data_IF_629299132193
#
_entry.id   IF_629299132193
#
_cell.length_a   1.000
_cell.length_b   1.000
_cell.length_c   1.000
_cell.angle_alpha   90.00
_cell.angle_beta   90.00
_cell.angle_gamma   90.00
#
_symmetry.space_group_name_H-M   'P 1'
#
loop_
_entity.id
_entity.type
_entity.pdbx_description
1 polymer ?
#
# COMPACT_ATOMS: atom_id res chain seq x y z
N UNK A 1 19.85 1.33 54.80
CA UNK A 1 20.94 0.60 55.03
C UNK A 1 21.08 -0.31 54.10
N UNK A 2 22.03 0.74 52.79
CA UNK A 2 22.77 1.71 52.54
C UNK A 2 22.66 1.94 50.81
N UNK A 3 22.72 3.15 50.57
CA UNK A 3 23.36 4.16 49.37
C UNK A 3 23.94 3.01 48.19
N UNK A 4 23.69 3.54 46.98
CA UNK A 4 24.01 4.50 45.94
C UNK A 4 25.66 4.81 45.77
N UNK A 5 26.36 5.21 44.71
CA UNK A 5 25.77 5.45 43.62
C UNK A 5 27.29 4.79 42.68
N UNK A 6 26.97 5.37 41.42
CA UNK A 6 28.30 6.06 40.49
C UNK A 6 27.87 6.06 38.98
N UNK A 7 27.14 7.47 38.46
CA UNK A 7 27.68 8.06 37.46
C UNK A 7 29.22 7.47 36.74
N UNK A 8 28.90 7.19 35.34
CA UNK A 8 30.05 7.99 34.71
C UNK A 8 29.83 8.14 33.30
N UNK A 9 30.32 9.84 33.85
CA UNK A 9 30.81 10.91 32.89
C UNK A 9 31.46 10.57 31.74
N UNK A 10 31.64 10.63 30.63
CA UNK A 10 32.08 10.34 29.24
C UNK A 10 32.32 11.32 28.05
N UNK A 11 31.51 12.25 28.95
CA UNK A 11 31.65 13.65 27.47
C UNK A 11 32.92 14.50 28.00
N UNK A 12 33.73 14.63 27.43
CA UNK A 12 34.62 16.02 27.22
C UNK A 12 36.16 15.99 27.54
N UNK A 13 36.66 15.59 26.17
CA UNK A 13 37.92 15.77 26.00
C UNK A 13 38.52 15.59 24.62
N UNK A 14 38.67 16.63 23.80
CA UNK A 14 39.77 16.89 22.82
C UNK A 14 39.63 18.09 22.17
N UNK A 15 40.53 19.04 23.14
CA UNK A 15 40.48 20.33 22.37
C UNK A 15 41.44 20.32 23.13
N UNK A 16 42.65 21.40 22.59
CA UNK A 16 43.86 22.28 22.45
C UNK A 16 45.43 21.47 21.58
N UNK A 17 46.00 21.87 20.90
CA UNK A 17 47.17 22.20 20.90
C UNK A 17 47.45 21.66 19.52
N UNK A 18 48.37 22.90 19.15
CA UNK A 18 48.74 24.24 18.73
C UNK A 18 49.32 24.57 17.42
N UNK A 19 49.50 25.74 17.22
CA UNK A 19 49.79 26.23 15.86
C UNK A 19 51.46 26.16 15.50
N UNK A 20 52.10 25.48 14.34
CA UNK A 20 53.20 26.38 14.18
C UNK A 20 53.10 26.78 12.91
N UNK A 21 54.02 27.50 12.34
CA UNK A 21 53.69 28.87 10.72
C UNK A 21 55.17 27.93 10.06
N UNK A 22 54.55 27.87 9.06
CA UNK A 22 55.72 27.60 7.85
C UNK A 22 55.26 27.93 6.58
N UNK A 23 56.10 29.01 6.13
CA UNK A 23 56.14 29.70 4.77
C UNK A 23 55.60 28.95 3.35
N UNK A 24 55.08 29.05 2.14
CA UNK A 24 55.72 29.28 0.79
C UNK A 24 56.00 28.34 0.09
N UNK A 25 54.72 27.33 -0.41
CA UNK A 25 55.54 27.89 -2.41
C UNK A 25 54.53 27.96 -3.14
N UNK A 26 54.35 28.47 -3.84
CA UNK A 26 52.96 29.06 -4.70
C UNK A 26 53.40 27.95 -5.76
N UNK A 27 52.35 26.60 -6.23
CA UNK A 27 52.40 26.03 -7.64
C UNK A 27 51.08 26.30 -8.24
N UNK A 28 51.18 27.36 -9.11
CA UNK A 28 49.63 26.96 -9.72
C UNK A 28 49.55 25.62 -10.54
N UNK A 29 49.03 24.79 -10.19
CA UNK A 29 48.30 23.49 -10.73
C UNK A 29 46.88 24.00 -11.22
N UNK A 30 46.55 24.66 -12.46
CA UNK A 30 45.43 24.33 -13.33
C UNK A 30 44.77 22.67 -13.18
N UNK A 31 44.16 22.25 -11.82
CA UNK A 31 43.30 20.74 -12.25
C UNK A 31 42.06 20.91 -12.20
N UNK A 32 42.11 20.77 -13.47
CA UNK A 32 40.52 20.64 -14.41
C UNK A 32 39.80 19.36 -13.20
N UNK A 33 39.32 19.45 -12.28
CA UNK A 33 38.31 18.73 -11.38
C UNK A 33 37.49 18.51 -12.35
N UNK A 34 37.49 17.33 -12.97
CA UNK A 34 36.17 16.92 -13.40
C UNK A 34 35.36 15.94 -12.44
N UNK A 35 34.57 17.16 -11.64
CA UNK A 35 33.18 17.23 -10.98
C UNK A 35 32.38 15.98 -11.94
N UNK A 36 32.45 14.81 -10.77
CA UNK A 36 31.66 13.56 -11.37
C UNK A 36 30.47 14.11 -11.34
N UNK A 37 29.83 14.66 -12.18
CA UNK A 37 28.25 14.66 -11.99
C UNK A 37 27.62 13.59 -11.88
N UNK A 38 27.03 13.44 -10.29
CA UNK A 38 26.38 12.47 -9.88
C UNK A 38 24.86 12.53 -10.53
N UNK A 39 25.01 11.61 -11.65
CA UNK A 39 23.50 11.24 -12.28
C UNK A 39 22.42 11.26 -11.69
N UNK A 40 22.17 12.61 -11.31
CA UNK A 40 20.67 12.91 -10.51
C UNK A 40 19.85 12.13 -10.65
N UNK A 41 19.46 10.84 -9.73
CA UNK A 41 18.41 10.16 -10.62
C UNK A 41 16.87 10.84 -10.53
N UNK A 42 16.43 10.21 -11.82
CA UNK A 42 15.31 11.27 -12.54
C UNK A 42 14.19 11.53 -10.79
N UNK A 43 13.73 12.31 -10.75
CA UNK A 43 12.52 12.50 -10.07
C UNK A 43 11.54 11.55 -10.18
N UNK A 44 10.64 11.27 -9.48
CA UNK A 44 10.03 9.77 -10.02
C UNK A 44 8.44 11.04 -10.27
N UNK A 45 7.98 10.21 -11.24
CA UNK A 45 6.42 10.64 -11.33
C UNK A 45 5.30 10.25 -11.02
N UNK A 46 4.71 11.07 -9.93
CA UNK A 46 3.66 11.47 -9.10
C UNK A 46 2.39 11.26 -9.57
N UNK A 47 2.35 11.65 -10.83
CA UNK A 47 1.37 10.71 -12.08
C UNK A 47 1.12 9.34 -12.72
N UNK A 48 2.15 8.92 -12.24
CA UNK A 48 2.21 7.33 -12.39
C UNK A 48 1.54 6.96 -13.99
N UNK A 49 1.65 7.80 -14.78
CA UNK A 49 1.26 7.69 -16.16
C UNK A 49 1.24 6.11 -17.17
N UNK A 50 3.11 5.53 -16.72
CA UNK A 50 3.36 4.23 -17.00
C UNK A 50 2.48 3.23 -16.82
N UNK A 51 2.57 3.23 -15.43
CA UNK A 51 1.48 2.64 -14.22
C UNK A 51 -0.21 2.63 -14.73
N UNK A 52 -0.52 3.94 -14.86
CA UNK A 52 -2.03 3.73 -15.32
C UNK A 52 -2.30 3.36 -16.24
N UNK A 53 -1.62 3.94 -17.88
CA UNK A 53 -1.72 2.98 -18.96
C UNK A 53 -1.79 1.80 -18.78
N UNK A 54 -1.14 0.95 -18.21
CA UNK A 54 -0.80 -0.51 -17.63
C UNK A 54 -2.23 -0.88 -17.36
N UNK A 55 -2.68 -0.34 -15.70
CA UNK A 55 -3.85 -0.55 -15.36
C UNK A 55 -5.62 -0.42 -16.48
N UNK A 56 -5.31 1.09 -16.73
CA UNK A 56 -6.46 0.88 -17.82
C UNK A 56 -6.30 0.20 -18.92
N UNK A 57 -5.11 -0.24 -19.70
CA UNK A 57 -5.16 -2.00 -20.57
C UNK A 57 -5.81 -3.32 -19.79
N UNK A 58 -5.41 -3.52 -18.93
CA UNK A 58 -5.31 -4.81 -18.31
C UNK A 58 -6.38 -4.92 -17.11
N UNK A 59 -6.59 -4.04 -16.76
CA UNK A 59 -8.37 -4.16 -15.34
C UNK A 59 -9.47 -4.16 -16.11
N UNK A 60 -10.27 -4.64 -15.42
CA UNK A 60 -11.90 -3.77 -16.25
C UNK A 60 -12.41 -4.08 -14.73
N UNK A 61 -13.60 -3.00 -14.86
CA UNK A 61 -14.49 -3.19 -13.89
C UNK A 61 -15.50 -4.36 -14.59
N UNK A 62 -16.04 -4.75 -13.69
CA UNK A 62 -17.51 -5.65 -14.10
C UNK A 62 -18.62 -4.59 -14.14
N UNK A 63 -19.70 -4.94 -14.77
CA UNK A 63 -21.04 -4.56 -15.16
C UNK A 63 -21.55 -3.34 -14.41
N UNK A 64 -21.37 -4.27 -12.82
CA UNK A 64 -22.11 -3.70 -12.07
C UNK A 64 -21.38 -2.34 -11.22
N UNK A 65 -19.72 -2.36 -12.00
CA UNK A 65 -18.37 -1.25 -11.44
C UNK A 65 -18.35 -1.88 -10.04
N UNK A 66 -19.06 -2.75 -9.48
CA UNK A 66 -18.61 -2.64 -7.78
C UNK A 66 -16.90 -3.59 -7.72
N UNK A 67 -17.16 -4.32 -8.39
CA UNK A 67 -15.65 -5.27 -8.81
C UNK A 67 -14.72 -5.13 -9.98
N UNK A 68 -13.75 -5.60 -9.85
CA UNK A 68 -12.70 -5.76 -11.02
C UNK A 68 -12.05 -6.98 -11.64
N UNK A 69 -11.87 -7.19 -12.65
CA UNK A 69 -11.04 -8.41 -12.70
C UNK A 69 -9.92 -8.06 -13.91
N UNK A 70 -8.82 -8.52 -13.55
CA UNK A 70 -7.16 -8.57 -13.89
C UNK A 70 -7.15 -9.27 -14.78
N UNK A 71 -6.55 -8.93 -16.40
CA UNK A 71 -6.33 -9.58 -17.64
C UNK A 71 -4.49 -9.57 -17.11
N UNK A 72 -4.31 -10.85 -16.37
CA UNK A 72 -2.77 -11.47 -16.01
C UNK A 72 -2.26 -11.52 -17.68
N UNK A 73 -3.18 -12.43 -18.32
CA UNK A 73 -2.16 -12.75 -19.99
C UNK A 73 -1.81 -11.49 -20.40
N UNK A 74 -2.54 -10.47 -20.72
CA UNK A 74 -2.52 -9.14 -20.88
C UNK A 74 -1.19 -8.76 -20.07
N UNK A 75 -0.99 -8.34 -19.10
CA UNK A 75 -0.03 -7.92 -18.01
C UNK A 75 1.03 -9.34 -18.17
N UNK A 76 1.28 -9.99 -18.79
CA UNK A 76 2.32 -10.94 -18.99
C UNK A 76 2.85 -10.98 -20.17
N UNK A 77 2.09 -10.05 -21.27
CA UNK A 77 2.32 -10.09 -22.47
C UNK A 77 3.24 -8.52 -22.40
N UNK A 78 2.60 -7.55 -21.84
CA UNK A 78 3.37 -6.37 -21.19
C UNK A 78 4.74 -6.36 -20.06
N UNK A 79 4.82 -7.46 -19.29
CA UNK A 79 5.56 -7.72 -18.84
C UNK A 79 7.06 -6.95 -18.76
N UNK A 80 7.42 -6.32 -20.06
CA UNK A 80 9.06 -5.34 -19.67
C UNK A 80 8.25 -4.58 -19.65
N UNK A 81 7.26 -3.63 -20.11
CA UNK A 81 6.68 -2.27 -19.56
C UNK A 81 6.26 -2.38 -17.71
N UNK A 82 5.68 -3.38 -17.61
CA UNK A 82 5.70 -3.73 -15.55
C UNK A 82 6.86 -3.40 -15.34
N UNK A 83 7.36 -4.43 -15.27
CA UNK A 83 9.05 -4.06 -15.01
C UNK A 83 9.83 -2.84 -14.55
N UNK A 84 10.02 -2.27 -15.97
CA UNK A 84 10.36 -1.12 -16.05
C UNK A 84 9.48 -0.24 -15.39
N UNK A 85 8.30 0.00 -14.77
CA UNK A 85 7.78 0.67 -13.84
C UNK A 85 8.31 0.53 -12.46
N UNK A 86 8.45 -0.96 -12.14
CA UNK A 86 8.38 -1.45 -10.94
C UNK A 86 10.09 -1.24 -10.38
N UNK A 87 11.15 -0.82 -11.49
CA UNK A 87 12.41 -0.70 -11.28
C UNK A 87 12.66 0.67 -11.28
N UNK A 88 11.72 1.89 -11.69
CA UNK A 88 11.87 2.89 -11.67
C UNK A 88 11.03 3.51 -10.14
N UNK A 89 10.60 2.75 -9.62
CA UNK A 89 9.85 2.67 -7.70
C UNK A 89 11.35 2.03 -7.25
N UNK A 90 11.38 1.19 -7.32
CA UNK A 90 12.72 0.28 -6.91
C UNK A 90 13.96 1.59 -6.54
N UNK A 91 14.06 2.28 -7.53
CA UNK A 91 15.10 3.29 -7.30
C UNK A 91 14.84 4.11 -6.44
N UNK A 92 13.58 4.95 -6.11
CA UNK A 92 13.58 5.81 -5.21
C UNK A 92 14.45 5.18 -3.87
N UNK A 93 14.85 6.21 -3.43
CA UNK A 93 15.85 5.98 -2.34
C UNK A 93 14.78 6.52 -0.99
N UNK A 94 15.11 6.21 0.45
CA UNK A 94 14.46 6.80 0.93
C UNK A 94 14.67 8.21 1.68
N UNK A 95 15.74 8.74 1.81
CA UNK A 95 15.66 9.94 1.30
C UNK A 95 14.56 11.05 0.31
N UNK A 96 14.55 10.43 -1.30
CA UNK A 96 13.69 11.12 -1.99
C UNK A 96 12.16 10.78 -1.15
N UNK A 97 11.59 9.78 -0.67
CA UNK A 97 10.46 9.15 0.05
C UNK A 97 9.91 10.25 0.90
N UNK A 98 11.00 10.39 1.74
CA UNK A 98 11.13 11.05 2.94
C UNK A 98 10.54 12.75 2.70
N UNK A 99 11.30 13.16 1.63
CA UNK A 99 10.95 14.55 1.01
C UNK A 99 9.42 14.49 -0.10
N UNK A 100 8.66 13.28 0.09
CA UNK A 100 7.48 13.56 -0.67
C UNK A 100 6.50 13.92 0.55
N UNK A 101 5.18 14.70 0.06
CA UNK A 101 3.67 14.73 0.66
C UNK A 101 3.54 13.19 1.13
N UNK A 102 2.44 13.85 2.70
CA UNK A 102 1.74 12.63 3.16
C UNK A 102 1.18 11.75 2.06
N UNK A 103 0.30 12.20 1.32
CA UNK A 103 -0.52 11.64 0.04
C UNK A 103 0.30 11.35 -1.10
N UNK A 104 1.88 12.03 -1.40
CA UNK A 104 2.32 11.57 -2.35
C UNK A 104 2.77 10.25 -1.74
N UNK A 105 3.56 9.41 -0.26
CA UNK A 105 4.02 8.71 0.06
C UNK A 105 2.74 7.99 0.00
N UNK A 106 1.79 8.10 0.73
CA UNK A 106 0.53 6.74 0.24
C UNK A 106 0.17 6.66 -0.98
N UNK A 107 0.29 7.32 -2.05
CA UNK A 107 -0.17 6.92 -3.12
C UNK A 107 1.35 5.96 -4.16
N UNK A 108 2.19 6.12 -3.34
CA UNK A 108 3.30 5.34 -3.82
C UNK A 108 3.54 4.22 -3.65
N UNK A 109 2.93 4.09 -2.07
CA UNK A 109 2.95 2.61 -1.34
C UNK A 109 1.94 2.04 -1.68
N UNK A 110 0.33 2.18 -1.94
CA UNK A 110 -0.47 1.88 -2.52
C UNK A 110 -0.16 1.00 -3.92
N UNK A 111 0.35 2.33 -5.26
CA UNK A 111 0.55 1.65 -6.15
C UNK A 111 1.56 0.30 -6.20
N UNK A 112 3.00 0.45 -5.69
CA UNK A 112 3.98 -0.14 -5.40
C UNK A 112 3.21 -1.47 -4.69
N UNK A 113 2.26 -1.81 -3.59
CA UNK A 113 1.69 -2.84 -3.36
C UNK A 113 1.28 -4.18 -4.47
N UNK A 114 0.26 -2.72 -4.98
CA UNK A 114 -0.60 -3.34 -6.56
C UNK A 114 0.14 -3.81 -7.45
N UNK A 115 1.59 -2.97 -7.48
CA UNK A 115 1.94 -3.62 -9.28
C UNK A 115 3.26 -4.25 -8.73
N UNK A 116 3.43 -4.31 -7.71
CA UNK A 116 4.61 -5.80 -7.23
C UNK A 116 3.77 -6.92 -6.31
N UNK A 117 2.18 -6.99 -6.49
CA UNK A 117 1.27 -7.81 -6.18
C UNK A 117 1.13 -8.73 -7.82
N UNK A 118 1.39 -8.05 -8.72
CA UNK A 118 0.65 -8.19 -10.58
C UNK A 118 1.83 -9.11 -10.42
N UNK A 119 3.30 -8.51 -10.40
CA UNK A 119 4.33 -9.15 -10.78
C UNK A 119 4.43 -10.59 -9.78
N UNK A 120 4.53 -10.71 -8.73
CA UNK A 120 4.27 -11.93 -7.85
C UNK A 120 3.76 -12.75 -8.73
N UNK A 121 2.72 -12.71 -8.97
CA UNK A 121 1.42 -13.49 -9.60
C UNK A 121 1.78 -13.99 -11.12
N UNK A 122 2.72 -13.29 -11.73
CA UNK A 122 3.27 -13.41 -13.31
C UNK A 122 4.41 -14.37 -12.89
N UNK A 123 4.84 -14.63 -11.81
CA UNK A 123 6.06 -15.44 -11.44
C UNK A 123 5.59 -16.97 -11.89
N UNK A 124 4.25 -17.42 -11.68
CA UNK A 124 3.64 -18.45 -11.80
C UNK A 124 2.67 -18.68 -12.82
N UNK A 125 2.21 -17.67 -13.13
CA UNK A 125 1.12 -17.28 -14.28
C UNK A 125 1.36 -17.96 -15.39
N UNK A 126 0.45 -19.16 -16.03
CA UNK A 126 -0.94 -19.15 -15.95
C UNK A 126 -0.95 -20.47 -14.79
N UNK A 127 0.01 -20.82 -14.20
CA UNK A 127 -0.10 -22.61 -13.53
C UNK A 127 -0.54 -21.72 -12.12
N UNK A 128 -1.26 -20.88 -11.50
CA UNK A 128 -2.00 -20.61 -9.92
C UNK A 128 -3.23 -20.94 -10.05
N UNK A 129 -4.13 -20.98 -9.27
CA UNK A 129 -5.57 -20.28 -8.49
C UNK A 129 -5.65 -19.67 -7.61
N UNK A 130 -4.44 -19.47 -6.86
CA UNK A 130 -4.47 -18.44 -5.52
C UNK A 130 -3.26 -17.47 -5.82
N UNK A 131 -3.27 -16.99 -5.19
CA UNK A 131 -1.57 -15.89 -4.45
C UNK A 131 -1.20 -17.16 -3.57
N UNK A 132 -1.85 -17.77 -2.74
CA UNK A 132 -1.59 -18.58 -2.12
C UNK A 132 -0.55 -19.40 -2.35
N UNK A 133 -0.73 -20.04 -3.13
CA UNK A 133 0.11 -21.03 -4.29
C UNK A 133 0.83 -20.71 -4.47
N UNK A 134 1.87 -19.48 -3.80
CA UNK A 134 2.85 -19.17 -4.13
C UNK A 134 4.20 -18.68 -2.94
N UNK A 135 3.24 -19.23 -1.85
CA UNK A 135 3.64 -19.68 -0.46
C UNK A 135 4.00 -21.22 -0.68
N UNK A 136 4.24 -22.00 0.76
CA UNK A 136 4.66 -22.88 1.24
C UNK A 136 4.39 -22.71 2.40
N UNK A 137 3.92 -24.15 3.11
CA UNK A 137 3.68 -24.66 4.71
C UNK A 137 4.09 -23.79 5.41
N UNK A 138 5.33 -23.56 5.62
CA UNK A 138 6.32 -22.75 6.39
C UNK A 138 6.33 -21.06 5.85
N UNK A 139 6.02 -20.25 4.79
CA UNK A 139 6.18 -19.10 4.07
C UNK A 139 4.83 -18.37 3.77
N UNK A 140 4.42 -17.55 4.42
CA UNK A 140 3.17 -16.61 3.43
C UNK A 140 3.82 -16.45 2.45
N UNK A 141 3.04 -15.93 0.67
CA UNK A 141 3.96 -15.23 -0.09
C UNK A 141 3.78 -14.09 0.17
N UNK A 142 3.06 -13.04 0.95
CA UNK A 142 3.43 -11.32 1.28
C UNK A 142 4.86 -11.89 1.90
N UNK A 143 5.59 -12.51 2.68
CA UNK A 143 6.74 -12.46 3.60
C UNK A 143 7.65 -12.30 2.52
N UNK A 144 7.28 -13.14 1.35
CA UNK A 144 8.56 -13.49 -0.01
C UNK A 144 9.26 -11.70 0.32
N UNK A 145 10.76 -12.15 0.08
CA UNK A 145 11.77 -10.74 -0.21
C UNK A 145 11.81 -10.86 -1.75
N UNK A 146 11.32 -10.30 -2.53
CA UNK A 146 11.08 -10.54 -3.66
C UNK A 146 11.67 -9.31 -4.54
N UNK A 147 11.42 -8.02 -4.08
CA UNK A 147 11.95 -6.91 -4.28
C UNK A 147 12.74 -6.04 -3.84
N UNK A 148 13.08 -4.53 -3.84
CA UNK A 148 13.94 -3.60 -3.91
C UNK A 148 12.66 -2.34 -3.13
N UNK A 149 12.54 -1.88 -2.37
CA UNK A 149 12.06 0.16 -2.02
C UNK A 149 12.19 0.06 -1.04
N UNK A 150 12.90 1.88 -1.16
CA UNK A 150 13.56 2.40 -0.22
C UNK A 150 14.82 1.91 -0.24
N UNK A 151 15.46 1.22 -1.19
CA UNK A 151 16.79 1.17 -0.54
C UNK A 151 16.54 -0.20 -0.36
N UNK A 152 16.06 -0.90 0.10
CA UNK A 152 16.11 -2.55 0.82
C UNK A 152 15.43 -3.47 0.13
N UNK A 153 15.63 -4.74 0.64
CA UNK A 153 14.80 -5.98 0.13
C UNK A 153 13.24 -5.82 1.01
N UNK A 154 12.69 -6.17 0.21
CA UNK A 154 11.10 -6.02 0.74
C UNK A 154 10.33 -7.00 0.82
N UNK A 155 8.92 -6.70 0.93
CA UNK A 155 8.04 -7.91 0.77
C UNK A 155 6.35 -6.89 1.15
N UNK A 156 5.68 -7.76 0.66
CA UNK A 156 4.16 -6.70 0.13
C UNK A 156 3.75 -7.15 1.50
N UNK A 157 4.19 -7.79 2.82
CA UNK A 157 3.61 -7.32 4.35
C UNK A 157 3.99 -5.97 4.66
N UNK A 158 5.55 -5.78 4.19
CA UNK A 158 6.19 -4.56 4.72
C UNK A 158 5.11 -3.59 4.16
N UNK A 159 4.79 -3.31 2.92
CA UNK A 159 4.77 -2.04 2.54
C UNK A 159 3.06 -1.89 3.29
N UNK A 160 2.17 -2.80 3.68
CA UNK A 160 1.15 -2.94 4.57
C UNK A 160 1.16 -2.92 5.76
N UNK A 161 1.79 -3.77 6.63
CA UNK A 161 1.61 -3.56 7.90
C UNK A 161 2.92 -3.22 8.45
N UNK A 162 4.10 -2.22 8.32
CA UNK A 162 5.17 -1.44 8.59
C UNK A 162 5.29 -0.34 8.03
N UNK A 163 4.26 0.07 6.86
CA UNK A 163 4.45 1.62 6.52
C UNK A 163 2.32 2.04 5.79
N UNK A 164 2.37 1.33 5.42
CA UNK A 164 0.93 1.76 5.20
C UNK A 164 -0.09 1.86 6.94
N UNK A 165 -0.41 0.79 7.37
CA UNK A 165 -1.27 0.60 8.48
C UNK A 165 -0.56 1.42 9.86
N UNK A 166 0.71 1.42 10.34
CA UNK A 166 1.06 2.35 11.11
C UNK A 166 1.57 3.81 11.34
N UNK A 167 1.87 4.28 10.02
CA UNK A 167 2.24 5.47 9.63
C UNK A 167 0.61 6.56 9.28
N UNK A 168 -0.46 6.05 8.72
CA UNK A 168 -1.52 6.92 7.92
C UNK A 168 -2.52 5.92 8.85
N UNK A 169 -3.47 7.44 9.26
CA UNK A 169 -4.41 7.47 10.25
C UNK A 169 -5.64 7.24 9.00
N UNK A 170 -5.50 6.06 7.94
CA UNK A 170 -6.40 6.03 7.11
C UNK A 170 -6.78 4.40 6.63
N UNK A 171 -7.85 4.23 7.53
CA UNK A 171 -8.37 2.41 7.59
C UNK A 171 -8.93 1.92 5.97
N UNK A 172 -9.22 3.36 5.26
CA UNK A 172 -10.01 3.11 3.56
C UNK A 172 -8.79 2.56 2.81
N UNK A 173 -7.18 2.47 3.19
CA UNK A 173 -6.25 1.67 2.95
C UNK A 173 -6.79 0.04 2.40
N UNK A 174 -6.98 -0.75 2.98
CA UNK A 174 -7.78 -1.93 2.79
C UNK A 174 -8.70 -2.01 1.76
N UNK A 175 -9.09 -0.80 1.37
CA UNK A 175 -9.85 -1.08 0.09
C UNK A 175 -8.98 -0.75 -1.11
N UNK A 176 -7.87 -0.36 -1.13
CA UNK A 176 -7.28 0.19 -1.81
C UNK A 176 -6.35 -0.59 -2.08
N UNK A 177 -5.73 -1.39 -1.48
CA UNK A 177 -4.35 -2.25 -1.76
C UNK A 177 -5.08 -3.46 -2.30
N UNK A 178 -4.55 -4.58 -3.45
CA UNK A 178 -5.44 -5.89 -3.61
C UNK A 178 -4.99 -6.60 -3.06
N UNK A 179 -4.89 -8.33 -2.98
CA UNK A 179 -4.01 -9.00 -2.74
C UNK A 179 -4.25 -10.45 -3.94
N UNK A 180 -4.67 -10.20 -5.03
CA UNK A 180 -5.19 -10.77 -6.67
C UNK A 180 -5.76 -11.66 -6.01
N UNK A 181 -7.31 -11.27 -4.81
CA UNK A 181 -8.01 -12.67 -4.65
C UNK A 181 -9.62 -11.57 -5.21
N UNK A 182 -10.38 -12.86 -5.09
CA UNK A 182 -11.96 -12.52 -5.77
C UNK A 182 -12.71 -11.83 -4.35
N UNK A 183 -12.17 -12.53 -3.00
CA UNK A 183 -12.50 -11.73 -2.21
C UNK A 183 -11.80 -9.95 -1.79
N UNK A 184 -10.82 -9.57 -2.61
CA UNK A 184 -10.24 -8.20 -1.70
C UNK A 184 -11.21 -7.10 -2.94
N UNK A 185 -10.73 -5.79 -2.17
CA UNK A 185 -11.62 -4.92 -2.83
C UNK A 185 -11.05 -5.10 -4.13
N UNK A 186 -12.04 -3.97 -4.86
CA UNK A 186 -11.59 -4.17 -6.53
C UNK A 186 -9.95 -3.43 -6.77
N UNK A 187 -9.33 -4.09 -7.66
CA UNK A 187 -8.20 -3.18 -8.41
C UNK A 187 -8.50 -2.43 -9.34
N UNK A 188 -8.64 -1.09 -8.62
CA UNK A 188 -8.74 0.37 -9.79
C UNK A 188 -8.13 -0.04 -11.15
N UNK A 189 -8.58 0.14 -12.17
CA UNK A 189 -8.19 0.40 -13.90
C UNK A 189 -7.46 1.94 -14.02
N UNK A 190 -7.02 2.19 -12.68
CA UNK A 190 -6.24 3.97 -12.95
C UNK A 190 -5.47 3.72 -11.39
N UNK A 191 -3.96 5.05 -11.78
CA UNK A 191 -3.23 4.71 -10.68
C UNK A 191 -3.44 5.55 -9.31
N UNK A 192 -3.41 5.39 -8.18
CA UNK A 192 -3.58 6.37 -7.35
C UNK A 192 -2.52 7.60 -7.29
N UNK A 193 -3.31 8.45 -7.36
CA UNK A 193 -2.35 9.85 -7.44
C UNK A 193 -3.12 11.15 -6.02
N UNK A 194 -1.80 11.82 -5.46
CA UNK A 194 -2.18 12.75 -4.59
C UNK A 194 -2.94 13.46 -4.22
N UNK A 195 -3.14 13.96 -5.57
CA UNK A 195 -3.94 15.23 -5.61
C UNK A 195 -5.31 14.21 -6.03
N UNK A 196 -5.90 12.99 -5.82
CA UNK A 196 -7.06 12.83 -6.10
C UNK A 196 -7.30 11.47 -4.72
N UNK A 197 -6.13 11.31 -4.33
CA UNK A 197 -6.14 10.29 -3.13
C UNK A 197 -7.46 9.90 -2.19
N UNK A 198 -8.05 11.17 -1.48
CA UNK A 198 -8.86 10.71 -0.84
C UNK A 198 -10.41 10.29 -1.31
N UNK A 199 -10.11 11.11 -2.46
CA UNK A 199 -11.63 10.80 -3.70
C UNK A 199 -11.62 9.47 -4.08
N UNK A 200 -10.53 8.76 -4.43
CA UNK A 200 -10.05 7.86 -4.95
C UNK A 200 -10.32 6.52 -3.90
N UNK A 201 -9.65 6.74 -2.20
CA UNK A 201 -9.84 5.65 -1.43
C UNK A 201 -11.49 5.74 -0.82
N UNK A 202 -12.24 6.88 -0.60
CA UNK A 202 -13.69 7.10 -0.88
C UNK A 202 -14.70 6.36 -1.53
N UNK A 203 -14.29 6.08 -2.93
CA UNK A 203 -14.76 5.76 -3.78
C UNK A 203 -14.38 4.19 -3.78
N UNK A 204 -13.51 3.55 -3.60
CA UNK A 204 -13.01 2.45 -3.42
C UNK A 204 -13.74 1.65 -2.50
N UNK A 205 -14.03 2.21 -1.23
CA UNK A 205 -14.58 1.67 -0.08
C UNK A 205 -15.61 1.96 -0.48
N UNK A 206 -16.65 3.03 -1.18
CA UNK A 206 -18.11 2.97 -1.50
C UNK A 206 -18.51 1.98 -2.12
N UNK A 207 -17.59 1.34 -3.44
CA UNK A 207 -18.09 0.56 -4.33
C UNK A 207 -17.27 -0.97 -3.73
N UNK A 208 -16.46 -1.24 -2.83
CA UNK A 208 -16.72 -2.51 -1.98
C UNK A 208 -17.87 -2.89 -0.62
N UNK A 209 -17.98 -1.62 -0.21
CA UNK A 209 -19.09 -1.72 0.63
C UNK A 209 -20.72 -2.06 -0.49
N UNK A 210 -20.79 -1.47 -1.34
CA UNK A 210 -21.68 -1.62 -1.94
C UNK A 210 -21.90 -3.05 -3.38
N UNK A 211 -20.96 -3.86 -2.97
CA UNK A 211 -20.83 -5.32 -3.07
C UNK A 211 -21.76 -6.10 -2.68
N UNK A 212 -22.73 -6.51 -3.27
CA UNK A 212 -23.97 -7.67 -2.39
C UNK A 212 -22.62 -8.79 -2.15
N UNK A 213 -21.67 -9.22 -2.68
CA UNK A 213 -21.05 -10.84 -3.12
C UNK A 213 -20.05 -10.55 -1.48
N UNK A 214 -19.81 -9.29 -1.29
CA UNK A 214 -19.01 -9.50 -0.43
C UNK A 214 -19.51 -8.58 1.19
N UNK A 215 -20.88 -7.88 0.94
CA UNK A 215 -20.92 -6.83 1.39
C UNK A 215 -22.62 -6.37 1.73
N UNK A 216 -23.10 -7.05 2.75
CA UNK A 216 -24.70 -6.55 2.78
C UNK A 216 -25.35 -6.69 3.95
N UNK A 217 -26.47 -6.21 4.34
CA UNK A 217 -27.72 -6.43 5.38
C UNK A 217 -28.33 -7.20 4.63
N UNK A 218 -28.45 -8.56 5.60
CA UNK A 218 -29.40 -9.47 5.33
C UNK A 218 -29.69 -9.75 6.31
N UNK A 219 -31.08 -10.96 6.68
CA UNK A 219 -31.47 -11.66 7.60
C UNK A 219 -31.05 -10.87 9.29
N UNK A 220 -31.06 -9.69 9.39
CA UNK A 220 -31.11 -8.48 10.37
C UNK A 220 -29.97 -8.66 11.09
N UNK A 221 -28.94 -8.75 10.09
CA UNK A 221 -27.27 -8.52 10.54
C UNK A 221 -26.50 -7.48 9.10
N UNK A 222 -25.37 -7.38 9.57
CA UNK A 222 -24.31 -6.49 8.56
C UNK A 222 -23.43 -8.17 8.11
N UNK A 223 -23.81 -8.39 6.84
CA UNK A 223 -22.65 -9.45 6.84
C UNK A 223 -22.11 -9.22 6.35
N UNK A 224 -20.48 -9.15 6.40
CA UNK A 224 -19.30 -8.06 6.09
C UNK A 224 -18.04 -8.97 5.75
N UNK A 225 -17.24 -8.62 4.82
CA UNK A 225 -15.86 -9.44 4.45
C UNK A 225 -15.14 -9.25 5.86
N UNK A 226 -14.12 -10.64 5.48
CA UNK A 226 -13.52 -11.19 6.49
C UNK A 226 -12.12 -9.91 6.84
N UNK A 227 -11.93 -8.97 5.90
CA UNK A 227 -11.29 -8.02 6.00
C UNK A 227 -11.74 -6.65 7.15
N UNK A 228 -12.41 -6.87 7.35
CA UNK A 228 -13.13 -6.08 8.92
C UNK A 228 -12.91 -6.88 9.80
N UNK A 229 -12.93 -8.32 10.07
CA UNK A 229 -12.50 -8.81 11.41
C UNK A 229 -10.92 -8.92 11.30
N UNK A 230 -10.42 -9.21 9.95
CA UNK A 230 -8.50 -9.64 9.92
C UNK A 230 -8.05 -8.40 10.61
N UNK A 231 -8.53 -6.62 10.19
CA UNK A 231 -8.02 -5.33 10.40
C UNK A 231 -9.06 -4.92 11.45
N UNK A 232 -10.16 -4.95 11.90
CA UNK A 232 -10.86 -4.74 12.84
C UNK A 232 -10.07 -3.44 13.74
N UNK A 233 -9.10 -4.13 14.07
CA UNK A 233 -8.27 -2.24 15.10
C UNK A 233 -8.07 -1.65 14.33
N UNK A 234 -7.92 -1.68 13.07
CA UNK A 234 -7.75 -0.24 11.96
C UNK A 234 -8.97 0.35 12.13
N UNK A 235 -10.27 -0.03 11.79
CA UNK A 235 -11.05 0.86 11.83
C UNK A 235 -12.17 1.16 13.07
N UNK A 236 -11.43 0.67 14.31
CA UNK A 236 -11.68 1.02 15.25
C UNK A 236 -11.11 1.77 16.34
N UNK A 237 -9.53 2.26 15.77
CA UNK A 237 -8.60 3.51 16.36
C UNK A 237 -8.77 4.78 16.42
N UNK A 238 -10.11 5.08 15.81
CA UNK A 238 -10.83 6.78 16.12
C UNK A 238 -10.21 7.14 14.91
N UNK A 239 -9.51 6.72 14.05
CA UNK A 239 -9.37 7.52 12.43
C UNK A 239 -10.90 7.76 11.81
N UNK A 240 -10.94 8.47 11.02
CA UNK A 240 -12.30 9.22 10.52
C UNK A 240 -13.46 9.08 11.63
N UNK A 241 -13.49 9.28 12.68
CA UNK A 241 -13.74 9.25 13.51
C UNK A 241 -14.46 7.91 13.73
N UNK A 242 -14.10 7.03 13.42
CA UNK A 242 -14.73 5.71 13.88
C UNK A 242 -14.08 5.29 15.28
N UNK A 243 -14.82 4.98 16.12
CA UNK A 243 -14.33 3.85 17.54
C UNK A 243 -14.59 2.62 17.43
N UNK A 244 -15.81 2.27 16.61
CA UNK A 244 -16.22 1.20 16.60
C UNK A 244 -16.77 0.65 14.81
N UNK A 245 -16.18 -0.70 14.70
CA UNK A 245 -16.77 -0.84 13.16
C UNK A 245 -18.09 -0.65 12.88
N UNK A 246 -19.18 -0.33 14.03
CA UNK A 246 -20.36 -0.16 13.56
C UNK A 246 -20.50 1.74 13.11
N UNK A 247 -19.46 1.93 13.89
CA UNK A 247 -19.42 3.84 13.12
C UNK A 247 -19.90 3.76 11.84
N UNK A 248 -18.21 2.85 11.32
CA UNK A 248 -18.14 2.77 9.93
C UNK A 248 -19.12 2.70 8.85
N UNK A 249 -20.20 1.10 9.27
CA UNK A 249 -21.26 0.70 8.85
C UNK A 249 -22.30 1.41 8.70
N UNK A 250 -22.28 2.60 9.87
CA UNK A 250 -23.62 3.45 9.68
C UNK A 250 -23.13 4.79 8.48
N UNK A 251 -22.04 5.18 8.79
CA UNK A 251 -21.19 6.08 7.59
C UNK A 251 -21.60 5.30 6.12
N UNK A 252 -21.68 4.15 5.66
CA UNK A 252 -22.51 3.38 4.47
C UNK A 252 -22.88 2.77 4.57
N UNK A 253 -24.32 2.94 5.29
CA UNK A 253 -25.14 2.20 4.92
C UNK A 253 -26.20 2.37 3.96
N UNK A 254 -26.48 3.42 3.34
CA UNK A 254 -26.56 3.48 1.77
C UNK A 254 -26.12 2.26 0.52
N UNK A 255 -24.57 2.42 1.03
CA UNK A 255 -24.05 1.36 0.46
C UNK A 255 -23.89 -0.22 0.80
N UNK A 256 -24.23 -0.52 1.80
CA UNK A 256 -24.89 -2.05 2.43
C UNK A 256 -26.26 -2.06 2.15
N UNK A 257 -27.28 -1.78 2.36
CA UNK A 257 -28.73 -1.92 2.23
C UNK A 257 -28.76 -1.36 1.67
N UNK A 258 -30.15 -1.70 1.12
CA UNK A 258 -30.89 -1.10 0.11
C UNK A 258 -32.41 -0.65 0.32
N UNK A 259 -33.13 -1.14 1.24
CA UNK A 259 -34.00 -0.70 2.24
C UNK A 259 -34.14 0.38 2.96
N UNK A 260 -34.99 1.26 3.21
CA UNK A 260 -34.73 2.13 4.24
C UNK A 260 -34.52 2.17 5.83
N UNK A 261 -35.65 0.76 6.18
CA UNK A 261 -35.36 0.36 7.00
C UNK A 261 -34.35 0.11 7.97
N UNK A 262 -33.63 -0.88 6.93
CA UNK A 262 -32.36 -1.35 6.98
C UNK A 262 -30.96 -0.39 6.94
N UNK A 263 -30.95 0.36 6.28
CA UNK A 263 -29.97 2.04 6.79
C UNK A 263 -30.41 2.43 7.87
N UNK A 264 -31.42 2.67 8.12
CA UNK A 264 -31.45 3.12 10.07
C UNK A 264 -31.20 2.20 10.97
N UNK A 265 -31.16 0.86 10.47
CA UNK A 265 -30.54 -0.02 11.71
C UNK A 265 -28.94 -0.22 11.67
N UNK A 266 -28.13 -0.03 10.58
CA UNK A 266 -26.93 0.10 10.35
C UNK A 266 -27.02 1.47 11.15
N UNK A 267 -27.05 3.03 10.61
CA UNK A 267 -27.03 4.28 10.99
C UNK A 267 -27.55 4.33 12.73
N UNK A 268 -28.22 3.10 13.15
CA UNK A 268 -28.12 3.54 14.46
C UNK A 268 -27.22 2.41 15.05
N UNK A 269 -26.77 2.24 15.13
CA UNK A 269 -25.33 1.25 14.97
C UNK A 269 -24.90 0.13 16.32
N UNK A 270 -26.83 -0.35 16.36
CA UNK A 270 -26.78 -1.66 17.06
C UNK A 270 -27.38 -2.60 15.87
N UNK A 271 -26.20 -3.16 15.80
CA UNK A 271 -26.42 -4.01 14.56
C UNK A 271 -25.24 -5.14 14.84
N UNK A 272 -26.14 -6.54 14.58
CA UNK A 272 -25.24 -7.58 14.72
C UNK A 272 -24.45 -7.58 13.13
N UNK A 273 -22.95 -8.41 13.35
CA UNK A 273 -22.20 -8.48 12.68
C UNK A 273 -21.78 -9.72 12.34
N UNK A 274 -21.84 -10.22 10.92
CA UNK A 274 -21.14 -11.46 10.82
C UNK A 274 -20.56 -11.66 9.98
N UNK A 275 -19.44 -12.57 9.47
CA UNK A 275 -18.23 -12.30 8.22
C UNK A 275 -18.97 -13.24 7.09
N UNK A 276 -18.48 -13.22 5.71
CA UNK A 276 -18.89 -14.08 4.75
C UNK A 276 -17.45 -14.55 4.62
N UNK A 277 -17.41 -15.49 4.16
CA UNK A 277 -16.29 -16.59 3.60
C UNK A 277 -15.81 -15.88 2.32
N UNK A 278 -14.56 -15.84 2.52
CA UNK A 278 -13.42 -15.12 1.95
C UNK A 278 -12.72 -15.60 0.22
N UNK A 279 -13.03 -14.92 -0.72
CA UNK A 279 -12.71 -15.92 -2.10
C UNK A 279 -11.49 -15.81 -2.37
N UNK A 280 -10.68 -16.76 -2.49
CA UNK A 280 -8.83 -16.68 -2.26
C UNK A 280 -8.82 -16.68 -3.82
N UNK A 281 -9.89 -17.40 -4.70
CA UNK A 281 -9.75 -17.56 -5.80
C UNK A 281 -9.24 -16.62 -6.84
N UNK A 282 -7.79 -16.66 -7.68
CA UNK A 282 -7.59 -15.60 -8.49
C UNK A 282 -8.65 -15.06 -8.99
N UNK A 283 -8.52 -13.21 -8.95
CA UNK A 283 -9.56 -12.22 -9.93
C UNK A 283 -8.99 -11.65 -11.35
N UNK A 284 -8.64 -12.78 -11.90
CA UNK A 284 -8.32 -13.39 -13.32
C UNK A 284 -9.68 -12.95 -14.15
N UNK A 285 -9.52 -12.08 -15.08
CA UNK A 285 -10.41 -11.85 -16.15
C UNK A 285 -10.42 -13.32 -17.00
N UNK A 286 -10.09 -14.19 -17.12
CA UNK A 286 -10.00 -15.07 -18.23
C UNK A 286 -10.82 -16.61 -17.38
N UNK A 287 -10.81 -16.34 -15.78
CA UNK A 287 -12.08 -17.42 -14.72
C UNK A 287 -13.50 -16.50 -14.60
#
# INVERSE_FOLDING_TARGET
MSRNPTTNDSRRRWLRRGAALGLAATAAASGLGAGTAWAQTPALDHTYAAWDALLKKHVRWLPDNKQSRVDYKGFAADRAALQKVLAEWSAVSAAQFAGFSREQQMAFLINAYNGFTIELILTKYPNLKSIKDLGSLLQSPWKNKFFTLLGERQHLDWIEHEMLRPKYAEPRIHAAVNCASIGCPALRPEAFVAARLDAQLEDGMQRFMADRTRNRYADGKAQVNMIFKWFREDFEKGHRGWSRLEDMLARYAEQLADAPADRDKLRSRNVAISHLDYDWSLNDLAR
#
